data_IF_718710406579
#
_entry.id   IF_718710406579
#
_cell.length_a   1.000
_cell.length_b   1.000
_cell.length_c   1.000
_cell.angle_alpha   90.00
_cell.angle_beta   90.00
_cell.angle_gamma   90.00
#
_symmetry.space_group_name_H-M   'P 1'
#
loop_
_entity.id
_entity.type
_entity.pdbx_description
1 polymer ?
#
# COMPACT_ATOMS: atom_id res chain seq x y z
N UNK A 1 -0.03 -31.83 1.03
CA UNK A 1 -0.36 -30.66 0.76
C UNK A 1 -1.15 -30.39 1.87
N UNK A 2 -0.94 -29.11 2.42
CA UNK A 2 -1.94 -28.57 4.19
C UNK A 2 -2.63 -27.33 4.13
N UNK A 3 -3.37 -27.12 4.37
CA UNK A 3 -4.31 -25.88 5.01
C UNK A 3 -3.00 -25.04 5.99
N UNK A 4 -2.80 -23.36 5.38
CA UNK A 4 -2.04 -23.00 5.78
C UNK A 4 -3.00 -22.47 7.18
N UNK A 5 -2.35 -22.35 8.43
CA UNK A 5 -2.92 -21.83 9.21
C UNK A 5 -3.35 -20.19 9.47
N UNK A 6 -4.51 -20.04 9.72
CA UNK A 6 -4.70 -18.46 10.08
C UNK A 6 -5.79 -17.88 8.67
N UNK A 7 -5.46 -19.08 7.20
CA UNK A 7 -5.55 -18.54 5.97
C UNK A 7 -6.91 -18.40 5.90
N UNK A 8 -7.04 -16.56 5.81
CA UNK A 8 -8.65 -16.01 5.35
C UNK A 8 -9.31 -17.23 3.98
N UNK A 9 -10.93 -16.91 4.09
CA UNK A 9 -11.76 -17.81 3.00
C UNK A 9 -11.43 -17.02 1.87
N UNK A 10 -10.36 -17.42 0.50
CA UNK A 10 -10.28 -16.12 -0.32
C UNK A 10 -11.54 -16.72 -1.70
N UNK A 11 -12.35 -17.95 -1.32
CA UNK A 11 -13.58 -17.96 -1.87
C UNK A 11 -13.53 -19.01 -3.29
N UNK A 12 -14.14 -19.81 -3.88
CA UNK A 12 -14.01 -20.89 -5.04
C UNK A 12 -13.98 -20.18 -5.98
N UNK A 13 -12.83 -20.36 -6.59
CA UNK A 13 -12.25 -19.52 -7.93
C UNK A 13 -11.53 -18.53 -7.59
N UNK A 14 -10.75 -18.18 -6.03
CA UNK A 14 -9.89 -17.55 -6.02
C UNK A 14 -8.47 -18.48 -6.75
N UNK A 15 -7.81 -17.62 -7.90
CA UNK A 15 -6.79 -18.48 -8.28
C UNK A 15 -5.26 -16.85 -8.75
N UNK A 16 -5.68 -16.13 -7.94
CA UNK A 16 -4.63 -14.95 -7.77
C UNK A 16 -3.62 -15.04 -6.87
N UNK A 17 -2.30 -15.29 -6.98
CA UNK A 17 -1.62 -15.07 -5.82
C UNK A 17 -0.43 -14.83 -6.53
N UNK A 18 0.79 -14.13 -5.35
CA UNK A 18 2.03 -13.87 -6.06
C UNK A 18 2.97 -13.76 -4.49
N UNK A 19 4.40 -13.95 -4.88
CA UNK A 19 4.87 -14.41 -3.99
C UNK A 19 6.31 -13.48 -4.76
N UNK A 20 7.02 -12.26 -4.30
CA UNK A 20 8.21 -11.78 -4.73
C UNK A 20 9.35 -12.41 -3.38
N UNK A 21 10.44 -12.88 -4.50
CA UNK A 21 11.48 -13.78 -4.64
C UNK A 21 12.63 -12.80 -3.27
N UNK A 22 12.44 -11.80 -3.43
CA UNK A 22 12.95 -10.97 -2.07
C UNK A 22 12.52 -11.27 -0.90
N UNK A 23 11.43 -10.95 -0.56
CA UNK A 23 10.73 -11.38 0.87
C UNK A 23 10.24 -12.95 1.13
N UNK A 24 11.40 -14.24 1.62
CA UNK A 24 10.88 -15.20 1.89
C UNK A 24 9.67 -15.39 2.70
N UNK A 25 8.65 -16.48 2.30
CA UNK A 25 7.63 -16.60 3.33
C UNK A 25 6.25 -15.55 3.15
N UNK A 26 6.46 -14.33 2.18
CA UNK A 26 5.22 -13.53 2.18
C UNK A 26 4.63 -13.83 0.99
N UNK A 27 3.53 -13.81 1.21
CA UNK A 27 2.28 -14.39 0.00
C UNK A 27 1.23 -13.31 -0.03
N UNK A 28 0.76 -12.80 -1.56
CA UNK A 28 -0.08 -12.10 -2.06
C UNK A 28 -1.28 -12.96 -2.51
N UNK A 29 -2.28 -12.74 -1.71
CA UNK A 29 -3.68 -13.34 -2.38
C UNK A 29 -4.87 -12.90 -2.50
N UNK A 30 -5.36 -12.94 -3.80
CA UNK A 30 -6.85 -12.56 -4.16
C UNK A 30 -8.02 -13.13 -3.71
N UNK A 31 -9.05 -12.65 -3.06
CA UNK A 31 -10.44 -13.50 -2.94
C UNK A 31 -11.03 -12.89 -4.01
N UNK A 32 -12.42 -13.93 -4.00
CA UNK A 32 -13.12 -13.93 -5.02
C UNK A 32 -13.97 -12.19 -4.94
N UNK A 33 -14.12 -11.76 -3.81
CA UNK A 33 -14.45 -10.20 -3.54
C UNK A 33 -13.50 -8.88 -4.01
N UNK A 34 -12.77 -9.32 -4.31
CA UNK A 34 -11.96 -8.76 -5.02
C UNK A 34 -10.39 -7.86 -3.23
N UNK A 35 -10.80 -8.65 -2.18
CA UNK A 35 -10.28 -8.32 -0.95
C UNK A 35 -8.84 -9.20 -1.07
N UNK A 36 -7.80 -7.83 -1.09
CA UNK A 36 -5.74 -8.25 -1.29
C UNK A 36 -5.49 -8.95 0.43
N UNK A 37 -5.29 -10.09 0.33
CA UNK A 37 -4.43 -10.45 1.31
C UNK A 37 -3.03 -10.51 1.52
N UNK A 38 -2.66 -10.13 2.31
CA UNK A 38 -0.81 -10.63 2.63
C UNK A 38 -1.09 -11.52 4.10
N UNK A 39 0.23 -12.63 3.75
CA UNK A 39 0.93 -13.58 4.29
C UNK A 39 2.24 -12.90 4.84
N UNK A 40 2.40 -12.90 6.00
CA UNK A 40 3.98 -12.44 6.52
C UNK A 40 4.34 -13.79 6.89
N UNK A 41 6.01 -13.27 7.04
CA UNK A 41 6.87 -14.23 6.99
C UNK A 41 6.87 -15.20 8.25
N UNK A 42 6.02 -14.68 9.57
CA UNK A 42 5.40 -15.03 10.47
C UNK A 42 4.52 -16.17 10.22
N UNK A 43 3.78 -16.15 9.14
CA UNK A 43 2.83 -16.55 9.06
C UNK A 43 1.24 -16.62 9.12
N UNK A 44 1.10 -14.48 9.62
CA UNK A 44 0.00 -14.34 10.11
C UNK A 44 -0.73 -13.73 8.90
N UNK A 45 -1.97 -13.55 8.68
CA UNK A 45 -2.61 -13.24 7.36
C UNK A 45 -3.17 -11.79 8.06
N UNK A 46 -3.43 -10.90 7.15
CA UNK A 46 -3.54 -9.76 6.98
C UNK A 46 -4.68 -9.02 5.74
N UNK A 47 -5.45 -7.95 6.02
CA UNK A 47 -5.98 -7.17 4.78
C UNK A 47 -5.32 -6.46 4.51
N UNK A 48 -4.73 -6.68 3.08
CA UNK A 48 -3.89 -5.26 3.09
C UNK A 48 -4.43 -4.32 1.99
N UNK A 49 -5.18 -4.85 1.06
CA UNK A 49 -6.18 -3.73 0.18
C UNK A 49 -7.99 -4.24 0.03
N UNK A 50 -8.71 -3.21 0.02
CA UNK A 50 -9.86 -3.41 0.20
C UNK A 50 -10.29 -2.09 -1.20
N UNK A 51 -10.73 -2.96 -2.75
CA UNK A 51 -11.04 -1.98 -3.55
C UNK A 51 -12.39 -1.45 -3.18
N UNK A 52 -12.53 -0.27 -3.15
CA UNK A 52 -13.60 0.50 -3.16
C UNK A 52 -14.41 0.62 -4.29
N UNK A 53 -15.91 1.03 -4.69
CA UNK A 53 -16.41 1.24 -6.31
C UNK A 53 -15.94 2.56 -6.59
N UNK A 54 -15.49 2.80 -7.83
CA UNK A 54 -15.43 3.64 -8.37
C UNK A 54 -16.45 4.45 -8.71
N UNK A 55 -17.45 3.96 -8.79
CA UNK A 55 -18.61 5.07 -8.34
C UNK A 55 -19.66 4.91 -7.87
N UNK A 56 -20.88 5.26 -7.88
CA UNK A 56 -22.68 5.12 -6.97
C UNK A 56 -23.01 3.74 -8.57
N UNK A 57 -22.28 3.79 -9.66
CA UNK A 57 -22.76 3.64 -10.79
C UNK A 57 -21.44 1.89 -11.19
N UNK A 58 -20.82 2.44 -11.30
CA UNK A 58 -19.26 1.40 -11.28
C UNK A 58 -19.26 0.98 -10.02
N UNK A 59 -19.51 -0.40 -10.09
CA UNK A 59 -19.30 -1.45 -8.82
C UNK A 59 -17.68 -1.33 -8.51
N UNK A 60 -17.11 -2.35 -7.60
CA UNK A 60 -15.96 -2.73 -7.08
C UNK A 60 -14.76 -2.98 -8.28
N UNK A 61 -13.99 -2.43 -8.89
CA UNK A 61 -13.30 -2.84 -9.83
C UNK A 61 -12.87 -4.55 -9.59
N UNK A 62 -12.87 -5.41 -10.56
CA UNK A 62 -12.21 -6.52 -10.34
C UNK A 62 -10.64 -6.76 -10.25
N UNK A 63 -9.86 -7.51 -9.94
CA UNK A 63 -8.66 -7.93 -9.66
C UNK A 63 -8.71 -8.98 -10.58
N UNK A 64 -7.85 -8.69 -12.08
CA UNK A 64 -7.73 -9.76 -13.05
C UNK A 64 -6.66 -10.35 -13.18
N UNK A 65 -5.16 -9.96 -12.56
CA UNK A 65 -3.95 -10.17 -12.77
C UNK A 65 -3.26 -10.21 -11.51
N UNK A 66 -2.07 -10.96 -10.99
CA UNK A 66 -1.22 -10.53 -9.77
C UNK A 66 0.34 -11.19 -10.56
N UNK A 67 1.26 -10.20 -10.26
CA UNK A 67 2.90 -10.59 -10.36
C UNK A 67 3.60 -9.87 -9.63
N UNK A 68 4.74 -10.21 -9.23
CA UNK A 68 5.71 -10.25 -8.59
C UNK A 68 7.57 -10.68 -9.02
N UNK A 69 8.36 -10.82 -9.04
CA UNK A 69 9.54 -10.97 -9.63
C UNK A 69 9.71 -12.14 -8.13
N UNK A 70 10.28 -13.13 -9.52
CA UNK A 70 11.01 -14.59 -8.74
C UNK A 70 11.98 -14.42 -8.34
N UNK A 71 12.76 -13.74 -8.61
CA UNK A 71 14.58 -13.20 -7.94
C UNK A 71 14.30 -12.04 -7.28
N UNK A 72 15.17 -12.25 -6.16
CA UNK A 72 15.37 -11.07 -4.93
C UNK A 72 15.68 -9.93 -5.40
N UNK A 73 15.01 -8.98 -6.65
CA UNK A 73 15.12 -7.62 -7.22
C UNK A 73 14.44 -6.87 -6.58
N UNK A 74 13.35 -6.99 -6.00
CA UNK A 74 12.44 -6.01 -5.66
C UNK A 74 11.19 -7.12 -4.73
N UNK A 75 10.87 -5.92 -3.24
CA UNK A 75 9.88 -5.98 -2.63
C UNK A 75 8.66 -5.97 -3.64
N UNK A 76 8.44 -5.26 -4.21
CA UNK A 76 7.54 -5.21 -5.21
C UNK A 76 6.19 -6.17 -5.97
N UNK A 77 5.11 -6.04 -5.72
CA UNK A 77 4.19 -6.83 -6.25
C UNK A 77 3.06 -5.85 -6.57
N UNK A 78 2.99 -6.46 -8.27
CA UNK A 78 1.90 -5.71 -9.11
C UNK A 78 0.64 -5.93 -9.09
N UNK A 79 -0.71 -6.01 -9.05
CA UNK A 79 -1.69 -5.87 -9.26
C UNK A 79 -2.75 -5.01 -10.23
N UNK A 80 -3.34 -5.84 -11.62
CA UNK A 80 -4.08 -5.56 -12.77
C UNK A 80 -5.37 -5.21 -11.90
N UNK A 81 -5.99 -4.40 -12.51
CA UNK A 81 -7.76 -4.09 -11.96
C UNK A 81 -8.09 -4.21 -13.40
N UNK A 82 -9.82 -4.14 -13.68
CA UNK A 82 -10.44 -3.21 -14.83
C UNK A 82 -10.87 -2.50 -15.01
N UNK A 83 -10.64 -0.96 -14.04
CA UNK A 83 -10.96 -0.15 -13.80
C UNK A 83 -10.02 0.73 -12.83
N UNK A 84 -8.80 0.74 -11.91
CA UNK A 84 -8.11 0.99 -11.09
C UNK A 84 -6.55 1.30 -12.00
N UNK A 85 -6.58 0.97 -13.14
CA UNK A 85 -5.51 0.63 -13.93
C UNK A 85 -4.32 -0.70 -13.09
N UNK A 86 -3.31 -0.40 -13.14
CA UNK A 86 -2.27 -0.96 -12.48
C UNK A 86 -1.71 -0.57 -10.81
N UNK A 87 -1.91 -1.31 -9.49
CA UNK A 87 -1.67 -1.42 -8.22
C UNK A 87 -0.19 -1.54 -8.21
N UNK A 88 0.52 -0.88 -7.59
CA UNK A 88 1.95 -1.32 -6.93
C UNK A 88 2.17 -1.57 -5.49
N UNK A 89 2.55 -2.27 -4.77
CA UNK A 89 3.17 -2.17 -3.80
C UNK A 89 4.78 -2.25 -3.42
N UNK A 90 5.34 -1.09 -3.20
CA UNK A 90 6.90 -1.47 -2.56
C UNK A 90 6.83 -2.20 -1.36
N UNK A 91 6.05 -2.59 -0.74
CA UNK A 91 6.73 -3.35 0.38
C UNK A 91 6.24 -4.77 1.00
N UNK A 92 6.51 -5.33 -0.33
CA UNK A 92 6.03 -6.75 -0.19
C UNK A 92 4.14 -7.26 -0.61
N UNK A 93 3.32 -5.77 -0.73
CA UNK A 93 2.06 -6.18 -1.03
C UNK A 93 1.22 -5.85 0.48
N UNK A 94 1.81 -5.00 1.22
CA UNK A 94 1.65 -4.29 2.53
C UNK A 94 0.64 -2.85 2.38
N UNK A 95 0.97 -2.08 1.06
CA UNK A 95 0.63 -0.83 1.19
C UNK A 95 0.17 -0.64 -0.24
N UNK A 96 -0.51 0.10 -0.89
CA UNK A 96 -0.82 -0.18 -2.13
C UNK A 96 -0.91 1.24 -2.89
N UNK A 97 -0.31 1.66 -4.14
CA UNK A 97 -0.65 3.11 -4.76
C UNK A 97 -0.70 2.28 -6.27
N UNK A 98 -1.22 3.46 -7.13
CA UNK A 98 -1.60 3.56 -8.74
C UNK A 98 -0.18 3.93 -9.12
N UNK A 99 0.49 2.35 -9.86
CA UNK A 99 1.98 2.39 -10.54
C UNK A 99 2.04 3.64 -11.27
N UNK A 100 1.39 4.81 -12.00
CA UNK A 100 1.46 5.83 -12.54
C UNK A 100 0.34 6.16 -13.22
N UNK A 101 0.50 7.61 -13.38
CA UNK A 101 -0.35 8.49 -14.53
C UNK A 101 0.16 7.81 -16.07
N UNK A 102 -1.23 7.75 -16.56
CA UNK A 102 -1.40 7.88 -18.24
C UNK A 102 -1.26 6.12 -18.69
N UNK A 103 -1.53 5.12 -17.73
CA UNK A 103 -1.88 3.43 -17.63
C UNK A 103 -3.39 3.79 -17.89
N UNK A 104 -3.88 2.90 -18.88
CA UNK A 104 -5.59 2.48 -19.18
C UNK A 104 -5.67 1.87 -18.07
N UNK A 105 -7.04 2.36 -17.12
CA UNK A 105 -7.67 1.93 -16.20
C UNK A 105 -7.91 0.43 -16.49
N UNK A 106 -7.92 -0.19 -17.37
CA UNK A 106 -8.31 -1.69 -17.61
C UNK A 106 -7.55 -2.16 -18.07
N UNK A 107 -6.82 -3.49 -17.29
CA UNK A 107 -5.33 -4.03 -17.51
C UNK A 107 -5.92 -5.91 -17.26
N UNK A 108 -6.09 -6.09 -18.38
CA UNK A 108 -6.34 -7.90 -18.59
C UNK A 108 -5.24 -8.48 -18.07
N UNK A 109 -3.79 -8.14 -17.98
CA UNK A 109 -2.87 -9.31 -17.21
C UNK A 109 -1.32 -8.69 -17.27
N UNK A 110 -0.84 -9.51 -16.23
CA UNK A 110 0.76 -8.74 -15.93
C UNK A 110 1.57 -9.88 -15.78
N UNK A 111 2.96 -9.94 -16.37
CA UNK A 111 3.63 -10.81 -16.09
C UNK A 111 5.05 -9.77 -16.03
N UNK A 112 5.99 -10.64 -15.13
CA UNK A 112 7.07 -10.28 -14.65
C UNK A 112 8.28 -10.76 -15.18
N UNK A 113 9.11 -10.41 -15.64
CA UNK A 113 10.71 -10.29 -16.42
C UNK A 113 11.97 -10.31 -15.50
N UNK A 114 12.11 -11.32 -14.72
CA UNK A 114 12.83 -11.36 -13.50
C UNK A 114 14.36 -10.92 -14.43
N UNK A 115 14.53 -11.60 -15.80
CA UNK A 115 16.04 -11.00 -16.51
C UNK A 115 16.65 -9.51 -17.02
N UNK A 116 14.49 -9.03 -17.41
CA UNK A 116 14.80 -7.52 -17.67
C UNK A 116 14.53 -6.45 -16.30
N UNK A 117 14.40 -7.18 -15.25
CA UNK A 117 14.07 -6.62 -14.40
C UNK A 117 12.39 -5.87 -14.98
N UNK A 118 11.73 -6.09 -15.74
CA UNK A 118 10.24 -5.78 -15.77
C UNK A 118 9.09 -5.90 -15.92
N UNK A 119 8.28 -5.04 -15.60
CA UNK A 119 7.42 -5.80 -16.12
C UNK A 119 6.13 -5.36 -16.82
N UNK A 120 5.15 -6.05 -17.60
CA UNK A 120 3.98 -6.44 -18.70
C UNK A 120 3.09 -6.20 -18.29
N UNK A 121 2.20 -5.01 -18.96
CA UNK A 121 1.02 -5.02 -18.34
C UNK A 121 -0.01 -5.11 -19.97
N UNK A 122 -0.59 -6.31 -19.64
CA UNK A 122 -1.62 -6.40 -21.33
C UNK A 122 -3.02 -5.58 -20.55
N UNK A 123 -3.06 -4.43 -21.86
CA UNK A 123 -4.54 -3.31 -21.54
C UNK A 123 -5.03 -3.53 -23.06
N UNK A 124 -6.14 -2.74 -22.91
CA UNK A 124 -7.35 -2.66 -24.41
C UNK A 124 -6.28 -1.55 -25.51
N UNK A 125 -5.48 -1.12 -24.89
CA UNK A 125 -4.83 -0.25 -26.18
C UNK A 125 -3.17 -0.35 -26.30
N UNK A 126 -2.79 -2.13 -25.96
CA UNK A 126 -2.00 -2.92 -25.89
C UNK A 126 -0.89 -2.79 -24.71
N UNK A 127 0.58 -2.89 -24.82
CA UNK A 127 1.39 -3.57 -24.09
C UNK A 127 2.38 -2.68 -23.79
N UNK A 128 1.84 -2.76 -22.78
CA UNK A 128 2.56 -1.73 -21.43
C UNK A 128 3.85 -1.74 -20.70
N UNK A 129 4.86 -1.26 -20.61
CA UNK A 129 6.32 -1.78 -19.68
C UNK A 129 6.15 -1.01 -18.95
N UNK A 130 6.83 -1.52 -17.77
CA UNK A 130 7.29 -0.76 -16.75
C UNK A 130 9.10 -1.31 -15.99
N UNK A 131 9.89 -0.92 -16.55
CA UNK A 131 11.11 -1.25 -15.90
C UNK A 131 11.49 -0.47 -14.53
N UNK A 132 11.80 -1.66 -13.55
CA UNK A 132 12.54 -1.65 -12.50
C UNK A 132 13.46 -0.44 -12.65
N UNK A 133 13.72 0.78 -11.98
CA UNK A 133 14.42 1.57 -12.40
C UNK A 133 15.79 1.09 -11.11
N UNK A 134 17.33 1.32 -11.47
CA UNK A 134 18.15 1.05 -10.52
C UNK A 134 18.55 2.04 -10.15
N UNK A 135 17.85 2.85 -9.76
CA UNK A 135 18.40 4.31 -9.46
C UNK A 135 17.88 4.16 -7.54
N UNK A 136 18.73 4.81 -6.21
CA UNK A 136 18.39 4.39 -5.20
C UNK A 136 16.89 5.01 -5.46
N UNK A 137 15.88 3.79 -4.58
CA UNK A 137 14.35 4.27 -4.24
C UNK A 137 14.89 5.68 -3.36
N UNK A 138 13.89 6.75 -3.31
CA UNK A 138 13.82 7.54 -2.63
C UNK A 138 14.14 6.71 -0.79
N UNK A 139 14.24 6.74 0.27
CA UNK A 139 14.61 6.10 1.80
C UNK A 139 13.43 5.55 1.87
N UNK A 140 12.65 4.43 1.60
CA UNK A 140 12.14 3.75 2.54
C UNK A 140 11.84 4.19 3.86
N UNK A 141 10.89 5.08 4.57
CA UNK A 141 10.64 5.57 5.81
C UNK A 141 10.22 4.35 6.58
N UNK A 142 10.38 3.59 7.13
CA UNK A 142 10.51 2.33 7.86
C UNK A 142 9.56 2.54 9.23
N UNK A 143 8.86 2.17 9.53
CA UNK A 143 7.22 2.20 10.38
C UNK A 143 8.08 2.83 11.60
N UNK A 144 9.22 3.08 12.11
CA UNK A 144 10.12 3.61 13.42
C UNK A 144 10.08 4.70 12.80
N UNK A 145 9.99 5.41 11.96
CA UNK A 145 10.23 6.52 11.44
C UNK A 145 8.90 7.66 11.39
N UNK A 146 7.84 6.58 11.73
CA UNK A 146 6.59 7.06 11.46
C UNK A 146 6.07 7.32 12.81
N UNK A 147 6.57 6.48 13.98
CA UNK A 147 6.55 7.03 15.41
C UNK A 147 7.39 7.87 15.84
N UNK A 148 8.23 8.03 15.38
CA UNK A 148 8.87 8.77 15.66
C UNK A 148 8.67 10.82 15.25
N UNK A 149 8.22 10.34 14.09
CA UNK A 149 7.59 11.59 13.44
C UNK A 149 5.96 12.02 14.00
N UNK A 150 5.13 11.09 14.68
CA UNK A 150 3.92 11.03 15.43
C UNK A 150 4.69 11.96 16.87
N UNK A 151 5.43 11.15 17.48
CA UNK A 151 6.05 11.60 18.97
C UNK A 151 6.63 12.73 18.53
N UNK A 152 7.01 13.59 17.78
CA UNK A 152 7.24 14.86 17.18
C UNK A 152 6.41 15.47 17.00
N UNK A 153 4.73 15.64 16.43
CA UNK A 153 3.78 16.32 16.08
C UNK A 153 3.21 16.37 17.69
N UNK A 154 3.30 15.33 18.06
CA UNK A 154 2.71 15.62 19.76
C UNK A 154 3.35 16.22 20.96
N UNK A 155 4.90 16.27 20.58
CA UNK A 155 5.38 17.30 21.51
C UNK A 155 5.22 18.78 20.98
N UNK A 156 5.43 19.00 19.80
CA UNK A 156 5.45 20.25 18.95
C UNK A 156 3.60 20.63 19.58
N UNK A 157 2.66 20.06 19.01
CA UNK A 157 1.36 20.40 19.69
C UNK A 157 1.44 20.72 21.20
N UNK A 158 1.88 19.62 22.01
CA UNK A 158 1.80 20.16 23.41
C UNK A 158 2.58 21.25 23.82
N UNK A 159 3.73 21.71 23.33
CA UNK A 159 4.24 22.71 23.62
C UNK A 159 3.60 24.30 23.24
N UNK A 160 2.94 24.18 22.21
CA UNK A 160 2.21 25.40 21.38
C UNK A 160 1.25 25.66 22.21
N UNK A 161 0.02 24.09 22.89
CA UNK A 161 -0.93 24.68 24.28
C UNK A 161 -0.34 25.08 25.65
N UNK A 162 0.91 24.67 25.45
CA UNK A 162 1.45 25.41 27.05
C UNK A 162 1.84 26.70 26.65
N UNK A 163 2.43 27.44 25.43
CA UNK A 163 2.70 28.57 25.66
C UNK A 163 1.73 29.20 25.43
N UNK A 164 0.22 29.01 24.37
CA UNK A 164 -1.04 29.67 24.29
C UNK A 164 -1.24 29.65 26.04
N UNK A 165 -1.81 28.57 26.60
CA UNK A 165 -2.16 29.15 27.96
C UNK A 165 -1.23 29.61 28.68
N UNK A 166 0.29 29.46 29.26
CA UNK A 166 1.01 30.48 29.48
C UNK A 166 0.66 32.14 29.32
N UNK A 167 0.03 32.52 27.97
CA UNK A 167 0.13 33.27 27.41
C UNK A 167 -0.81 34.44 27.94
N UNK A 168 -2.28 33.52 27.42
CA UNK A 168 -3.62 33.65 28.31
C UNK A 168 -3.74 33.94 29.48
N UNK A 169 -2.75 32.76 30.52
CA UNK A 169 -3.07 33.11 32.15
C UNK A 169 -2.27 34.81 32.11
N UNK A 170 -1.43 34.97 31.81
CA UNK A 170 -0.57 36.43 31.86
C UNK A 170 -1.54 37.32 31.51
N UNK A 171 -2.02 37.79 30.07
CA UNK A 171 -3.12 38.33 30.11
C UNK A 171 -3.91 38.59 31.23
N UNK A 172 -4.73 37.51 31.49
CA UNK A 172 -5.69 37.51 32.35
C UNK A 172 -5.32 38.24 33.88
N UNK A 173 -3.80 38.40 33.92
CA UNK A 173 -3.06 38.66 35.47
C UNK A 173 -3.07 40.01 34.85
N UNK A 174 -2.58 40.32 34.12
CA UNK A 174 -1.93 41.87 33.38
C UNK A 174 -3.35 42.68 33.61
N UNK A 175 -4.86 42.54 32.85
CA UNK A 175 -5.58 43.53 32.61
C UNK A 175 -6.82 43.17 33.89
N UNK A 176 -6.08 42.80 35.18
CA UNK A 176 -6.92 43.15 36.77
C UNK A 176 -6.65 43.98 37.20
N UNK A 177 -7.83 45.19 37.08
CA UNK A 177 -7.48 46.69 37.64
C UNK A 177 -7.08 46.76 38.82
N UNK A 178 -6.48 47.63 39.64
CA UNK A 178 -5.94 48.23 40.68
C UNK A 178 -7.50 48.26 41.64
N UNK A 179 -7.46 48.04 43.18
CA UNK A 179 -8.61 47.91 43.26
C UNK A 179 -8.68 49.83 44.40
N UNK A 180 -8.74 51.07 43.47
CA UNK A 180 -8.85 52.39 43.96
C UNK A 180 -7.37 52.93 44.71
#
# INVERSE_FOLDING_TARGET
>A
FMRDPGSPALGAGAHLLAAPGSLPGIVVAVATDGTVWRRGADGDWRRALLLLPQSLIQGVPRVTSIAAFAQPLSDAVYLGTDGYAVLDSTNGGDDWIRAGPGLPDSVSGLSADDGTHTIYAATPDGLWVHMLQRLPTPPAYQDAALVWRWIGIGLVTLVSVALTLLGLTWLLRASSPSPR
#
